data_IF_777284806717
#
_entry.id   IF_777284806717
#
_cell.length_a   1.000
_cell.length_b   1.000
_cell.length_c   1.000
_cell.angle_alpha   90.00
_cell.angle_beta   90.00
_cell.angle_gamma   90.00
#
_symmetry.space_group_name_H-M   'P 1'
#
loop_
_entity.id
_entity.type
_entity.pdbx_description
1 polymer ?
#
# COMPACT_ATOMS: atom_id res chain seq x y z
N UNK A 1 -16.79 0.32 24.73
CA UNK A 1 -17.16 -1.12 24.72
C UNK A 1 -18.65 -1.69 23.85
N UNK A 2 -18.42 -2.37 22.91
CA UNK A 2 -19.33 -2.76 21.79
C UNK A 2 -19.59 -4.29 22.31
N UNK A 3 -20.80 -4.63 22.97
CA UNK A 3 -20.79 -6.34 23.54
C UNK A 3 -22.20 -6.86 22.56
N UNK A 4 -22.42 -7.85 21.93
CA UNK A 4 -23.28 -8.43 21.45
C UNK A 4 -23.13 -9.91 21.58
N UNK A 5 -24.18 -10.91 21.21
CA UNK A 5 -23.99 -12.08 21.03
C UNK A 5 -23.49 -12.68 19.69
N UNK A 6 -22.86 -13.55 19.88
CA UNK A 6 -22.07 -13.85 18.61
C UNK A 6 -22.96 -15.60 17.74
N UNK A 7 -23.74 -15.41 16.64
CA UNK A 7 -23.91 -17.13 16.19
C UNK A 7 -23.19 -17.57 15.25
N UNK A 8 -23.14 -19.35 16.04
CA UNK A 8 -21.72 -19.97 15.29
C UNK A 8 -21.87 -19.60 13.89
N UNK A 9 -20.84 -19.49 13.08
CA UNK A 9 -20.92 -19.60 11.51
C UNK A 9 -21.88 -18.33 10.43
N UNK A 10 -22.14 -17.26 11.56
CA UNK A 10 -22.56 -16.07 11.43
C UNK A 10 -21.53 -14.76 11.68
N UNK A 11 -21.46 -13.71 10.35
CA UNK A 11 -20.97 -12.19 10.88
C UNK A 11 -21.76 -11.89 11.73
N UNK A 12 -21.04 -11.10 12.71
CA UNK A 12 -21.70 -10.62 14.12
C UNK A 12 -20.45 -8.86 13.56
N UNK A 13 -21.06 -7.90 13.49
CA UNK A 13 -20.67 -6.48 13.19
C UNK A 13 -20.43 -5.95 14.39
N UNK A 14 -19.58 -5.62 15.20
CA UNK A 14 -18.82 -4.35 15.72
C UNK A 14 -18.64 -3.22 15.26
N UNK A 15 -19.69 -2.17 15.30
CA UNK A 15 -19.65 -0.84 15.01
C UNK A 15 -18.48 -0.07 16.06
N UNK A 16 -17.64 0.42 15.85
CA UNK A 16 -16.85 1.34 16.46
C UNK A 16 -16.91 2.45 16.33
N UNK A 17 -17.96 3.16 17.10
CA UNK A 17 -17.76 4.48 17.72
C UNK A 17 -16.49 5.30 18.51
N UNK A 18 -16.03 5.71 17.91
CA UNK A 18 -14.62 6.42 18.48
C UNK A 18 -14.39 7.95 17.58
N UNK A 19 -14.65 8.90 18.29
CA UNK A 19 -14.30 10.24 18.09
C UNK A 19 -12.94 10.35 16.77
N UNK A 20 -12.86 9.31 15.50
CA UNK A 20 -12.10 9.96 14.12
C UNK A 20 -10.50 9.13 15.15
N UNK A 21 -10.13 8.85 16.22
CA UNK A 21 -9.35 8.73 16.63
C UNK A 21 -8.42 6.67 16.14
N UNK A 22 -9.11 6.28 16.50
CA UNK A 22 -8.64 4.89 15.72
C UNK A 22 -8.86 4.22 14.44
N UNK A 23 -9.40 5.68 13.68
CA UNK A 23 -9.77 5.02 11.97
C UNK A 23 -10.21 3.70 11.71
N UNK A 24 -10.42 2.81 12.89
CA UNK A 24 -11.60 1.49 12.84
C UNK A 24 -12.54 2.00 12.94
N UNK A 25 -13.72 1.44 11.96
CA UNK A 25 -14.39 1.36 11.46
C UNK A 25 -15.43 0.43 11.99
N UNK A 26 -15.48 -0.64 11.56
CA UNK A 26 -15.41 -2.00 11.77
C UNK A 26 -15.09 -2.71 12.05
N UNK A 27 -15.52 -3.69 13.53
CA UNK A 27 -15.03 -5.01 12.98
C UNK A 27 -15.77 -6.26 13.06
N UNK A 28 -15.49 -7.56 11.99
CA UNK A 28 -16.86 -8.57 11.72
C UNK A 28 -16.13 -9.25 12.35
N UNK A 29 -17.10 -10.50 13.14
CA UNK A 29 -16.28 -11.71 13.65
C UNK A 29 -17.12 -12.27 13.28
N UNK A 30 -16.61 -13.78 12.73
CA UNK A 30 -17.39 -15.22 12.23
C UNK A 30 -16.72 -16.27 13.78
N UNK A 31 -17.62 -16.53 14.50
CA UNK A 31 -17.26 -17.42 15.32
C UNK A 31 -17.59 -19.04 15.06
N UNK A 32 -16.63 -19.62 15.66
CA UNK A 32 -16.92 -21.50 15.63
C UNK A 32 -18.21 -22.38 16.21
N UNK A 33 -18.58 -21.41 17.02
CA UNK A 33 -19.39 -21.94 18.32
C UNK A 33 -20.75 -20.76 18.53
N UNK A 34 -21.64 -20.73 19.23
CA UNK A 34 -22.52 -19.73 19.17
C UNK A 34 -21.88 -19.04 21.14
N UNK A 35 -21.59 -17.76 21.22
CA UNK A 35 -20.86 -17.33 22.15
C UNK A 35 -21.55 -15.70 22.42
N UNK A 36 -22.23 -15.95 24.00
CA UNK A 36 -22.81 -14.51 24.57
C UNK A 36 -22.14 -13.64 25.15
N UNK A 37 -22.21 -12.83 24.60
CA UNK A 37 -21.40 -11.12 25.06
C UNK A 37 -19.94 -10.94 25.02
N UNK A 38 -20.16 -11.31 23.87
CA UNK A 38 -18.64 -10.84 22.89
C UNK A 38 -18.15 -9.50 23.09
N UNK A 39 -17.04 -9.06 23.22
CA UNK A 39 -16.94 -8.28 23.70
C UNK A 39 -15.51 -7.43 22.69
N UNK A 40 -15.69 -6.76 21.78
CA UNK A 40 -14.64 -6.40 21.30
C UNK A 40 -13.69 -4.70 21.76
N UNK A 41 -13.08 -4.15 21.38
CA UNK A 41 -11.92 -3.29 22.31
C UNK A 41 -11.44 -2.50 21.44
N UNK A 42 -11.22 -1.38 21.03
CA UNK A 42 -10.25 -0.83 20.43
C UNK A 42 -9.71 -0.04 21.18
N UNK A 43 -8.29 0.31 21.27
CA UNK A 43 -7.42 0.82 22.11
C UNK A 43 -5.69 1.84 20.67
N UNK A 44 -5.36 3.01 21.51
CA UNK A 44 -4.02 2.35 21.24
C UNK A 44 -3.09 1.66 22.45
N UNK A 45 -2.23 1.22 21.58
CA UNK A 45 -1.09 0.41 22.32
C UNK A 45 -0.40 1.24 23.70
N UNK A 46 0.21 1.03 24.89
CA UNK A 46 0.97 1.89 25.66
C UNK A 46 2.52 1.30 24.75
N UNK A 47 3.54 1.93 24.85
CA UNK A 47 4.72 2.07 24.28
C UNK A 47 5.50 0.78 24.59
N UNK A 48 5.46 0.70 26.24
CA UNK A 48 5.79 -0.85 26.10
C UNK A 48 5.50 -2.02 26.05
N UNK A 49 4.13 -2.07 25.51
CA UNK A 49 3.17 -3.29 24.67
C UNK A 49 4.21 -3.62 23.33
N UNK A 50 4.69 -2.24 23.01
CA UNK A 50 5.10 -2.38 21.57
C UNK A 50 6.60 -2.79 21.77
N UNK A 51 6.78 -3.95 21.19
CA UNK A 51 7.82 -4.67 21.10
C UNK A 51 9.03 -4.61 20.14
N UNK A 52 8.33 -4.35 19.10
CA UNK A 52 9.19 -3.50 17.80
C UNK A 52 8.55 -2.68 17.13
N UNK A 53 9.19 -1.12 17.17
CA UNK A 53 8.83 -0.13 16.53
C UNK A 53 8.63 -0.82 14.80
N UNK A 54 7.42 -0.29 13.75
CA UNK A 54 7.19 -0.52 12.85
C UNK A 54 8.36 0.46 11.82
N UNK A 55 9.26 -0.47 10.81
CA UNK A 55 9.88 0.25 10.52
C UNK A 55 10.22 -0.71 9.16
N UNK A 56 9.60 -0.35 7.86
CA UNK A 56 9.47 -0.83 6.99
C UNK A 56 9.83 0.09 5.70
N UNK A 57 10.88 -0.57 4.92
CA UNK A 57 11.64 0.33 3.48
C UNK A 57 10.13 0.83 2.78
N UNK A 58 10.13 2.22 2.09
CA UNK A 58 9.42 2.83 1.12
C UNK A 58 7.73 2.92 1.79
N UNK A 59 7.71 2.66 3.33
CA UNK A 59 6.22 2.58 3.71
C UNK A 59 6.23 3.87 4.89
N UNK A 60 4.97 4.52 4.72
CA UNK A 60 4.41 5.18 5.58
C UNK A 60 3.77 5.13 6.78
N UNK A 61 4.20 5.25 8.35
CA UNK A 61 3.45 4.92 9.66
C UNK A 61 2.29 5.62 9.41
N UNK A 62 1.09 5.30 10.08
CA UNK A 62 0.02 6.68 10.19
C UNK A 62 0.15 6.57 11.57
N UNK A 63 -0.59 4.86 12.00
CA UNK A 63 -0.84 4.86 13.34
C UNK A 63 -0.82 3.37 14.05
N UNK A 64 -0.84 2.78 15.47
CA UNK A 64 -1.00 1.58 16.22
C UNK A 64 -2.29 1.58 16.52
N UNK A 65 -2.71 0.14 16.44
CA UNK A 65 -4.48 -0.08 16.98
C UNK A 65 -3.75 -1.14 17.92
N UNK A 66 -4.06 -1.10 19.06
CA UNK A 66 -4.86 -2.92 20.08
C UNK A 66 -6.10 -2.98 19.99
N UNK A 67 -6.65 -4.08 19.17
CA UNK A 67 -8.08 -4.80 19.60
C UNK A 67 -7.62 -5.53 20.35
N UNK A 68 -8.86 -5.90 21.16
CA UNK A 68 -8.69 -7.12 22.66
C UNK A 68 -10.03 -7.60 22.53
N UNK A 69 -10.44 -8.44 22.73
CA UNK A 69 -11.85 -9.50 22.69
C UNK A 69 -11.47 -10.44 24.17
N UNK A 70 -12.94 -10.58 24.51
CA UNK A 70 -13.08 -11.33 25.57
C UNK A 70 -13.05 -12.91 25.00
N UNK A 71 -12.88 -13.54 23.84
CA UNK A 71 -12.83 -14.53 23.67
C UNK A 71 -11.43 -15.59 22.84
N UNK A 72 -11.69 -16.41 22.60
CA UNK A 72 -9.73 -16.83 22.11
C UNK A 72 -10.02 -17.07 21.12
N UNK A 73 -9.00 -16.81 20.47
CA UNK A 73 -9.17 -17.28 19.38
C UNK A 73 -9.11 -18.10 18.35
N UNK A 74 -8.97 -19.17 19.13
CA UNK A 74 -9.67 -20.48 18.50
C UNK A 74 -11.21 -20.77 18.09
N UNK A 75 -11.90 -19.64 18.86
CA UNK A 75 -13.17 -19.64 18.29
C UNK A 75 -13.41 -18.76 17.46
N UNK A 76 -12.52 -18.11 16.92
CA UNK A 76 -12.22 -17.28 16.11
C UNK A 76 -12.71 -17.99 14.19
N UNK A 77 -13.26 -18.11 13.87
CA UNK A 77 -13.22 -18.58 12.40
C UNK A 77 -12.53 -17.97 11.19
N UNK A 78 -13.28 -16.30 11.56
CA UNK A 78 -13.08 -15.43 10.62
C UNK A 78 -13.23 -14.07 11.02
N UNK A 79 -12.20 -13.07 11.08
CA UNK A 79 -12.23 -11.60 11.48
C UNK A 79 -11.57 -10.80 10.71
N UNK A 80 -12.79 -9.75 10.34
CA UNK A 80 -12.26 -8.40 9.36
C UNK A 80 -12.22 -7.09 9.94
N UNK A 81 -11.32 -6.68 9.86
CA UNK A 81 -11.58 -4.85 10.07
C UNK A 81 -11.49 -4.19 9.06
N UNK A 82 -12.29 -2.97 9.54
CA UNK A 82 -12.86 -2.05 8.38
C UNK A 82 -12.23 -0.77 9.10
N UNK A 83 -11.40 -0.09 8.29
CA UNK A 83 -10.74 1.41 8.71
C UNK A 83 -10.68 2.40 7.23
N UNK A 84 -10.64 3.68 8.04
CA UNK A 84 -10.24 4.45 7.07
C UNK A 84 -9.32 5.38 7.05
N UNK A 85 -8.71 5.77 6.30
CA UNK A 85 -7.41 6.77 6.08
C UNK A 85 -7.74 8.04 5.40
N UNK A 86 -7.42 9.31 5.54
CA UNK A 86 -7.70 10.05 4.96
C UNK A 86 -7.32 10.06 3.75
N UNK A 87 -7.83 11.11 2.99
CA UNK A 87 -7.07 11.13 1.35
C UNK A 87 -5.94 12.10 1.76
N UNK A 88 -6.22 13.63 2.74
CA UNK A 88 -5.37 14.00 2.98
C UNK A 88 -3.72 13.54 3.79
N UNK A 89 -4.16 12.26 4.27
CA UNK A 89 -2.61 11.85 4.43
C UNK A 89 -2.34 10.80 3.47
N UNK A 90 -3.00 10.63 2.73
CA UNK A 90 -2.37 9.67 1.78
C UNK A 90 -1.77 10.84 0.44
N UNK A 91 -2.29 11.54 0.23
CA UNK A 91 -1.60 12.73 -0.85
C UNK A 91 -0.04 13.24 -0.30
N UNK A 92 -0.41 13.99 1.04
CA UNK A 92 0.73 14.49 1.53
C UNK A 92 2.27 13.55 1.42
N UNK A 93 2.13 12.25 1.88
CA UNK A 93 2.67 11.15 1.96
C UNK A 93 2.81 10.54 0.70
N UNK A 94 2.83 10.96 -0.63
CA UNK A 94 2.61 10.53 -2.01
C UNK A 94 2.71 8.76 -1.34
N UNK A 95 1.43 8.56 -1.37
CA UNK A 95 0.80 7.20 -1.00
C UNK A 95 0.12 7.03 -2.06
N UNK A 96 0.29 5.27 -2.58
CA UNK A 96 -0.03 4.90 -3.48
C UNK A 96 -1.62 4.48 -2.40
N UNK A 97 -2.65 4.79 -3.06
CA UNK A 97 -4.17 4.43 -2.65
C UNK A 97 -4.68 2.54 -2.88
N UNK A 98 -4.15 2.53 -3.29
CA UNK A 98 -3.89 0.63 -3.83
C UNK A 98 -3.48 0.01 -2.34
N UNK A 99 -2.50 0.70 -2.12
CA UNK A 99 -1.49 -0.21 -1.17
C UNK A 99 -1.29 0.78 0.36
N UNK A 100 -2.60 0.63 0.84
CA UNK A 100 -2.41 0.80 2.17
C UNK A 100 -2.59 -0.71 2.61
N UNK A 101 -2.13 -0.83 3.77
CA UNK A 101 -2.05 -2.12 4.83
C UNK A 101 -2.32 -1.94 6.25
N UNK A 102 -3.05 -3.44 6.77
CA UNK A 102 -2.67 -3.44 8.00
C UNK A 102 -1.73 -4.62 8.24
N UNK A 103 -0.79 -4.01 9.59
CA UNK A 103 0.14 -5.20 9.77
C UNK A 103 -0.78 -5.53 10.94
N UNK A 104 0.31 -6.67 11.86
CA UNK A 104 -0.19 -7.62 12.55
C UNK A 104 1.09 -7.81 13.31
N UNK A 105 1.36 -7.48 14.71
CA UNK A 105 2.53 -7.62 15.45
C UNK A 105 2.38 -9.23 16.01
N UNK A 106 3.11 -9.57 15.37
CA UNK A 106 2.98 -11.51 15.77
C UNK A 106 4.86 -11.87 15.93
N UNK A 107 5.46 -12.39 17.39
CA UNK A 107 6.41 -13.15 17.85
C UNK A 107 7.28 -12.03 17.22
N UNK A 108 7.62 -10.09 17.96
CA UNK A 108 7.99 -8.56 17.38
C UNK A 108 8.29 -8.91 16.05
N UNK A 109 7.82 -9.52 15.08
CA UNK A 109 7.71 -8.74 13.54
C UNK A 109 6.43 -8.72 13.27
N UNK A 110 6.36 -7.49 11.95
CA UNK A 110 4.83 -6.84 11.60
C UNK A 110 4.93 -7.76 10.36
N UNK A 111 3.68 -8.63 10.74
CA UNK A 111 3.23 -9.52 9.40
C UNK A 111 2.27 -8.54 8.56
N UNK A 112 2.22 -8.58 7.26
CA UNK A 112 1.27 -7.66 6.18
C UNK A 112 0.18 -8.67 6.35
N UNK A 113 -1.27 -8.01 6.33
CA UNK A 113 -2.50 -8.78 6.09
C UNK A 113 -2.95 -8.00 5.13
N UNK A 114 -4.28 -9.34 4.38
CA UNK A 114 -4.48 -9.23 3.21
C UNK A 114 -5.58 -7.95 3.11
N UNK A 115 -5.60 -6.78 2.42
CA UNK A 115 -6.12 -5.59 2.78
C UNK A 115 -6.44 -5.19 0.90
N UNK A 116 -8.09 -4.75 1.54
CA UNK A 116 -8.05 -4.60 0.15
C UNK A 116 -9.22 -2.73 0.21
N UNK A 117 -8.48 -2.35 -0.68
CA UNK A 117 -9.74 -0.90 -0.85
C UNK A 117 -11.18 -0.92 -1.65
N UNK A 118 -12.19 -0.84 -0.52
CA UNK A 118 -13.15 -1.69 -0.65
C UNK A 118 -13.98 -0.20 -1.54
N UNK A 119 -14.19 1.20 -0.59
CA UNK A 119 -14.92 2.56 -0.92
C UNK A 119 -14.30 3.24 -0.75
N UNK A 120 -14.77 4.73 -1.15
CA UNK A 120 -14.04 6.06 -0.59
C UNK A 120 -15.33 7.20 -0.33
N UNK A 121 -15.12 8.52 -0.28
CA UNK A 121 -15.69 9.05 0.13
C UNK A 121 -14.85 10.52 -0.45
N UNK A 122 -15.46 11.75 0.28
CA UNK A 122 -15.12 13.03 -0.47
C UNK A 122 -13.59 13.21 0.42
N UNK A 123 -13.53 12.47 1.67
CA UNK A 123 -12.71 12.56 2.67
C UNK A 123 -11.70 12.13 3.01
N UNK A 124 -12.07 10.61 2.80
CA UNK A 124 -11.54 9.28 3.43
C UNK A 124 -11.39 7.68 2.45
N UNK A 125 -10.70 7.45 2.26
CA UNK A 125 -10.89 5.91 1.88
C UNK A 125 -10.78 5.04 2.97
N UNK A 126 -11.53 3.64 2.15
CA UNK A 126 -12.16 2.94 3.15
C UNK A 126 -11.77 1.31 2.62
N UNK A 127 -10.62 0.90 3.92
CA UNK A 127 -10.09 -0.51 3.18
C UNK A 127 -10.90 -1.57 4.61
N UNK A 128 -10.70 -2.85 4.10
CA UNK A 128 -11.10 -4.28 4.52
C UNK A 128 -9.81 -5.30 4.34
N UNK A 129 -9.34 -5.49 5.92
CA UNK A 129 -8.30 -6.40 5.58
C UNK A 129 -9.15 -7.70 6.85
N UNK A 130 -8.21 -9.35 6.34
CA UNK A 130 -8.78 -9.93 7.10
C UNK A 130 -7.93 -10.65 7.77
N UNK A 131 -7.91 -11.50 9.04
CA UNK A 131 -7.15 -11.61 10.06
C UNK A 131 -7.80 -13.01 10.76
N UNK A 132 -7.21 -13.77 11.31
CA UNK A 132 -7.66 -14.59 12.21
C UNK A 132 -7.57 -14.67 13.89
N UNK A 133 -6.94 -13.74 13.87
CA UNK A 133 -7.27 -13.14 15.52
C UNK A 133 -6.69 -11.98 15.99
N UNK A 134 -6.91 -10.93 16.98
CA UNK A 134 -6.85 -10.00 17.59
C UNK A 134 -5.19 -9.68 18.87
N UNK A 135 -4.72 -8.62 17.54
CA UNK A 135 -3.39 -8.31 18.47
C UNK A 135 -3.40 -6.47 18.31
N UNK A 136 -2.04 -6.41 18.50
CA UNK A 136 -1.59 -5.02 18.22
C UNK A 136 -1.28 -4.98 16.11
N UNK A 137 -1.75 -3.51 16.18
CA UNK A 137 -1.82 -3.29 14.21
C UNK A 137 -1.15 -2.59 14.04
N UNK A 138 -0.50 -2.10 13.23
CA UNK A 138 -0.52 -0.96 12.60
C UNK A 138 -1.14 -0.62 10.82
N UNK A 139 -1.24 0.51 10.79
CA UNK A 139 -1.96 1.04 9.51
C UNK A 139 -0.71 1.97 9.09
N UNK A 140 -0.30 1.33 7.71
CA UNK A 140 0.86 1.98 7.05
C UNK A 140 0.34 1.30 5.85
N UNK A 141 1.23 2.73 4.89
CA UNK A 141 0.88 3.32 3.19
C UNK A 141 2.38 2.87 2.43
N UNK A 142 2.15 2.30 1.58
CA UNK A 142 3.36 2.30 0.70
C UNK A 142 3.57 3.71 -0.32
N UNK A 143 4.32 4.35 -0.61
CA UNK A 143 4.79 5.35 -1.79
C UNK A 143 4.67 5.31 -2.89
N UNK A 144 3.87 5.27 -3.39
CA UNK A 144 4.08 5.29 -4.89
C UNK A 144 5.77 5.01 -5.46
N UNK A 145 5.92 3.96 -6.81
CA UNK A 145 7.31 3.84 -7.07
C UNK A 145 7.12 5.42 -8.01
N UNK A 146 8.87 5.90 -7.61
CA UNK A 146 8.81 6.88 -8.52
C UNK A 146 8.92 6.69 -10.29
N UNK A 147 8.42 7.14 -11.20
CA UNK A 147 8.84 7.04 -12.41
C UNK A 147 10.16 6.55 -12.23
N UNK A 148 10.92 5.67 -13.24
CA UNK A 148 12.33 5.82 -13.78
C UNK A 148 12.34 6.81 -14.75
N UNK A 149 13.16 8.24 -14.23
CA UNK A 149 13.75 8.97 -15.31
C UNK A 149 14.65 9.17 -16.11
N UNK A 150 14.90 7.80 -15.44
CA UNK A 150 16.19 7.52 -16.80
C UNK A 150 16.02 6.68 -17.99
N UNK A 151 14.37 6.39 -17.98
CA UNK A 151 13.87 5.45 -18.87
C UNK A 151 13.38 6.72 -19.69
N UNK A 152 13.02 7.66 -19.33
CA UNK A 152 12.77 9.07 -20.49
C UNK A 152 13.28 9.58 -20.76
N UNK A 153 14.87 9.33 -20.67
CA UNK A 153 16.16 10.08 -21.45
C UNK A 153 16.47 9.13 -22.39
N UNK A 154 15.94 7.64 -22.49
CA UNK A 154 16.54 6.93 -23.32
C UNK A 154 15.81 7.69 -24.92
N UNK A 155 14.58 8.21 -25.22
CA UNK A 155 14.85 8.59 -27.04
C UNK A 155 15.82 9.69 -26.95
N UNK A 156 16.16 10.73 -26.20
CA UNK A 156 17.01 11.28 -26.34
C UNK A 156 18.10 11.09 -26.24
N UNK A 157 18.83 10.56 -25.67
CA UNK A 157 19.94 9.47 -25.78
C UNK A 157 19.92 8.54 -27.28
N UNK A 158 19.27 7.98 -27.62
CA UNK A 158 18.91 7.38 -29.08
C UNK A 158 19.32 8.93 -30.44
N UNK A 159 18.44 9.86 -29.92
CA UNK A 159 18.39 10.46 -30.75
C UNK A 159 19.72 11.36 -30.75
N UNK A 160 20.78 11.70 -30.12
CA UNK A 160 22.48 12.29 -29.61
C UNK A 160 23.14 11.18 -30.44
N UNK A 161 22.87 10.02 -30.24
CA UNK A 161 23.41 8.72 -31.04
C UNK A 161 23.23 9.09 -32.23
N UNK A 162 21.86 9.34 -32.72
CA UNK A 162 21.67 9.48 -34.20
C UNK A 162 22.15 10.47 -34.89
N UNK A 163 22.22 11.68 -34.46
CA UNK A 163 22.61 12.66 -34.69
C UNK A 163 24.13 12.60 -34.50
N UNK A 164 25.07 12.27 -33.67
CA UNK A 164 26.83 11.75 -33.97
C UNK A 164 26.59 10.93 -34.66
N UNK A 165 26.28 9.91 -35.22
CA UNK A 165 26.25 8.76 -36.26
C UNK A 165 26.12 9.76 -37.55
N UNK A 166 24.82 10.65 -38.00
CA UNK A 166 24.67 11.24 -38.57
C UNK A 166 26.06 11.94 -38.99
N UNK A 167 26.35 13.10 -38.35
CA UNK A 167 27.71 13.85 -38.32
C UNK A 167 28.68 13.53 -38.57
N UNK A 168 29.22 12.23 -37.97
CA UNK A 168 30.35 11.35 -38.19
C UNK A 168 30.68 10.16 -39.17
N UNK A 169 29.61 10.16 -40.15
CA UNK A 169 28.92 8.89 -41.07
C UNK A 169 29.76 9.23 -42.28
N UNK A 170 30.60 8.70 -42.97
CA UNK A 170 31.39 9.47 -43.95
C UNK A 170 30.19 9.57 -45.11
N UNK A 171 29.73 10.23 -45.85
CA UNK A 171 28.44 10.24 -46.83
C UNK A 171 29.52 9.75 -48.27
N UNK A 172 29.53 9.16 -48.90
CA UNK A 172 30.18 8.69 -50.04
C UNK A 172 30.05 9.68 -51.51
N UNK A 173 29.47 10.94 -51.14
CA UNK A 173 29.06 12.04 -52.03
C UNK A 173 30.23 12.75 -52.28
N UNK A 174 31.00 13.03 -51.86
CA UNK A 174 32.70 13.68 -51.67
C UNK A 174 33.56 12.61 -53.18
N UNK A 175 33.21 11.38 -53.00
CA UNK A 175 34.07 10.62 -53.88
C UNK A 175 33.10 11.00 -55.45
N UNK A 176 32.13 11.21 -55.50
CA UNK A 176 30.98 10.87 -56.70
C UNK A 176 31.53 12.05 -57.21
N UNK A 177 31.81 13.25 -56.64
CA UNK A 177 31.85 14.49 -57.03
C UNK A 177 33.13 14.75 -57.23
N UNK A 178 34.37 14.44 -57.44
CA UNK A 178 35.80 14.04 -57.36
C UNK A 178 35.94 13.31 -58.61
N UNK A 179 34.60 12.03 -58.68
CA UNK A 179 34.67 11.44 -60.01
C UNK A 179 34.26 12.36 -61.38
N UNK A 180 33.22 12.95 -61.10
CA UNK A 180 32.71 13.93 -61.92
C UNK A 180 33.33 15.40 -62.84
N UNK A 181 34.25 15.40 -61.53
CA UNK A 181 35.16 16.74 -61.56
C UNK A 181 36.55 16.33 -62.92
N UNK A 182 37.11 15.20 -62.43
CA UNK A 182 37.79 14.22 -63.10
C UNK A 182 37.15 13.79 -64.72
N UNK A 183 36.50 13.28 -65.02
CA UNK A 183 35.19 13.26 -65.85
C UNK A 183 35.19 14.30 -66.94
N UNK A 184 35.11 15.39 -66.33
CA UNK A 184 35.20 17.01 -66.90
C UNK A 184 36.20 17.74 -67.49
N UNK A 185 37.78 17.30 -66.90
CA UNK A 185 38.41 17.94 -67.43
C UNK A 185 39.23 17.04 -68.14
N UNK A 186 38.91 16.07 -68.27
CA UNK A 186 39.27 15.37 -69.97
C UNK A 186 38.79 15.52 -70.83
N UNK A 187 38.31 16.47 -71.19
CA UNK A 187 37.71 16.98 -72.40
C UNK A 187 38.02 18.28 -72.82
#
# INVERSE_FOLDING_TARGET
TNTQDVQANMPAIFKINSQDLFKVTEIEITATENIKNVEVRVDIPLPIEISTNFVEKNKVFLTYLKITTNISSEKIANAKIRFKVEKTWINANNIDPSKVFLYKLVNGNWIQLPTQKITEDNNNIYYESTLNSFSIFVIAGEIKAGFPWHLALIPVVIIIVAIVAYLFWPTPMGSEYEKLKQKWNQK
#
